data_IF_793329590946
#
_entry.id   IF_793329590946
#
_cell.length_a   1.000
_cell.length_b   1.000
_cell.length_c   1.000
_cell.angle_alpha   90.00
_cell.angle_beta   90.00
_cell.angle_gamma   90.00
#
_symmetry.space_group_name_H-M   'P 1'
#
loop_
_entity.id
_entity.type
_entity.pdbx_description
1 polymer ?
#
# COMPACT_ATOMS: atom_id res chain seq x y z
N UNK A 1 19.85 -10.84 19.38
CA UNK A 1 19.82 -9.52 19.17
C UNK A 1 18.94 -9.53 17.63
N UNK A 2 17.68 -9.84 17.56
CA UNK A 2 16.91 -8.96 16.21
C UNK A 2 16.70 -7.66 16.21
N UNK A 3 17.24 -7.43 15.44
CA UNK A 3 16.70 -6.07 15.15
C UNK A 3 15.69 -5.82 14.88
N UNK A 4 14.69 -4.84 15.43
CA UNK A 4 13.37 -4.22 14.71
C UNK A 4 13.47 -3.68 13.75
N UNK A 5 12.79 -4.15 12.66
CA UNK A 5 12.70 -3.16 11.50
C UNK A 5 11.84 -2.18 12.08
N UNK A 6 12.51 -0.56 11.69
CA UNK A 6 11.86 0.68 12.25
C UNK A 6 10.87 1.09 10.34
N UNK A 7 9.44 0.59 11.05
CA UNK A 7 8.73 1.02 10.02
C UNK A 7 8.44 2.49 9.72
N UNK A 8 9.13 3.11 8.49
CA UNK A 8 8.91 4.53 8.26
C UNK A 8 7.84 4.21 8.37
N UNK A 9 6.88 5.42 8.87
CA UNK A 9 5.61 6.09 8.55
C UNK A 9 5.95 6.85 7.67
N UNK A 10 5.14 6.78 5.82
CA UNK A 10 6.00 8.34 5.26
C UNK A 10 4.68 9.30 5.72
N UNK A 11 5.08 10.62 5.24
CA UNK A 11 4.26 11.55 5.64
C UNK A 11 3.28 12.01 4.96
N UNK A 12 2.11 12.67 4.98
CA UNK A 12 1.14 13.00 3.77
C UNK A 12 1.83 13.68 2.44
N UNK A 13 2.90 14.61 2.87
CA UNK A 13 3.23 15.07 1.75
C UNK A 13 4.27 13.68 0.74
N UNK A 14 4.79 13.12 1.72
CA UNK A 14 6.10 12.67 1.05
C UNK A 14 5.08 11.08 0.10
N UNK A 15 3.83 11.04 1.13
CA UNK A 15 2.86 10.07 -0.20
C UNK A 15 2.74 10.84 -1.39
N UNK A 16 1.95 11.43 -1.11
CA UNK A 16 1.84 12.19 -2.67
C UNK A 16 2.90 12.53 -3.62
N UNK A 17 4.12 12.64 -2.90
CA UNK A 17 5.06 12.73 -3.92
C UNK A 17 5.62 11.66 -4.81
N UNK A 18 5.55 10.36 -3.89
CA UNK A 18 5.70 8.97 -4.30
C UNK A 18 4.52 8.79 -5.08
N UNK A 19 3.58 8.75 -4.72
CA UNK A 19 2.11 8.71 -6.09
C UNK A 19 2.54 9.37 -7.38
N UNK A 20 2.88 11.00 -6.79
CA UNK A 20 3.66 11.70 -8.36
C UNK A 20 4.44 11.05 -9.44
N UNK A 21 5.50 10.07 -8.67
CA UNK A 21 6.33 9.71 -8.86
C UNK A 21 6.02 8.93 -9.75
N UNK A 22 5.17 7.62 -9.13
CA UNK A 22 4.53 6.38 -9.38
C UNK A 22 3.84 6.80 -10.89
N UNK A 23 2.83 7.76 -10.59
CA UNK A 23 2.03 8.09 -11.97
C UNK A 23 3.31 8.62 -12.82
N UNK A 24 3.64 9.62 -12.57
CA UNK A 24 4.83 9.69 -13.35
C UNK A 24 5.44 8.86 -14.52
N UNK A 25 6.20 7.92 -13.67
CA UNK A 25 6.96 6.39 -14.59
C UNK A 25 6.13 5.94 -15.11
N UNK A 26 4.99 5.35 -14.39
CA UNK A 26 3.89 4.09 -14.35
C UNK A 26 2.69 4.89 -15.59
N UNK A 27 2.24 5.67 -15.27
CA UNK A 27 1.37 6.32 -16.41
C UNK A 27 1.00 5.93 -17.73
N UNK A 28 1.81 5.62 -18.63
CA UNK A 28 2.25 5.46 -19.65
C UNK A 28 2.31 3.80 -19.94
N UNK A 29 1.34 3.45 -20.54
CA UNK A 29 1.17 1.93 -20.95
C UNK A 29 2.62 0.88 -21.84
N UNK A 30 3.01 1.69 -22.43
CA UNK A 30 4.35 1.45 -23.47
C UNK A 30 5.25 1.75 -21.87
N UNK A 31 5.43 2.21 -21.17
CA UNK A 31 6.50 2.24 -20.42
C UNK A 31 6.44 1.57 -19.19
N UNK A 32 5.26 0.96 -18.94
CA UNK A 32 5.02 -0.06 -18.09
C UNK A 32 5.26 -1.47 -18.75
N UNK A 33 5.13 -1.82 -19.62
CA UNK A 33 5.45 -2.88 -20.90
C UNK A 33 7.08 -3.43 -20.95
N UNK A 34 7.99 -1.77 -21.33
CA UNK A 34 9.10 -1.84 -20.92
C UNK A 34 10.04 -2.16 -19.79
N UNK A 35 9.25 -1.67 -18.93
CA UNK A 35 9.88 -1.98 -17.32
C UNK A 35 9.51 -3.36 -16.80
N UNK A 36 8.61 -3.94 -17.49
CA UNK A 36 8.70 -5.20 -17.32
C UNK A 36 9.40 -6.12 -18.31
N UNK A 37 9.50 -6.08 -19.32
CA UNK A 37 10.37 -6.56 -20.40
C UNK A 37 11.98 -6.36 -19.77
N UNK A 38 12.13 -5.35 -19.13
CA UNK A 38 13.89 -5.12 -18.55
C UNK A 38 13.90 -5.82 -17.52
N UNK A 39 12.70 -6.45 -16.57
CA UNK A 39 13.02 -7.06 -15.53
C UNK A 39 13.03 -8.59 -15.77
N UNK A 40 12.37 -9.22 -17.32
CA UNK A 40 13.15 -10.44 -17.81
C UNK A 40 14.81 -10.53 -17.81
N UNK A 41 15.45 -9.43 -17.88
CA UNK A 41 16.49 -9.54 -18.59
C UNK A 41 17.46 -8.86 -17.40
N UNK A 42 17.94 -9.71 -16.78
CA UNK A 42 19.20 -9.55 -15.07
C UNK A 42 20.48 -8.46 -15.81
N UNK A 43 20.63 -9.03 -16.77
CA UNK A 43 22.04 -8.17 -17.84
C UNK A 43 21.57 -6.83 -18.14
N UNK A 44 20.34 -6.16 -18.22
CA UNK A 44 20.33 -5.27 -18.55
C UNK A 44 19.40 -5.14 -19.97
N UNK A 45 18.75 -4.11 -20.63
CA UNK A 45 18.25 -3.64 -22.16
C UNK A 45 18.74 -2.57 -22.38
N UNK A 46 19.17 -2.84 -23.58
CA UNK A 46 19.44 -1.51 -24.41
C UNK A 46 18.24 -0.78 -25.43
N UNK A 47 18.41 0.61 -25.25
CA UNK A 47 17.21 1.19 -26.47
C UNK A 47 17.04 0.72 -27.69
N UNK A 48 18.28 -0.04 -28.50
CA UNK A 48 17.79 -0.46 -29.37
C UNK A 48 17.28 -1.97 -29.49
N UNK A 49 17.33 -2.65 -28.54
CA UNK A 49 16.89 -3.97 -27.95
C UNK A 49 14.88 -3.68 -27.66
N UNK A 50 15.33 -2.72 -27.01
CA UNK A 50 13.71 -2.37 -26.74
C UNK A 50 13.06 -1.68 -27.84
N UNK A 51 13.95 -0.99 -28.84
CA UNK A 51 13.14 -0.27 -30.21
C UNK A 51 12.43 -1.23 -31.48
N UNK A 52 13.19 -2.57 -31.22
CA UNK A 52 12.97 -3.17 -31.87
C UNK A 52 12.09 -4.49 -31.70
N UNK A 53 12.09 -4.02 -29.93
CA UNK A 53 11.24 -5.18 -29.26
C UNK A 53 9.49 -4.82 -29.34
N UNK A 54 9.51 -3.49 -29.33
CA UNK A 54 7.84 -2.46 -29.00
C UNK A 54 7.63 -1.85 -30.39
N UNK A 55 8.64 -2.43 -31.75
CA UNK A 55 8.36 -1.57 -32.97
C UNK A 55 8.62 -0.09 -32.85
N UNK A 56 9.43 0.77 -31.63
CA UNK A 56 9.60 1.98 -31.30
C UNK A 56 10.61 2.81 -32.30
N UNK A 57 10.15 4.24 -32.22
CA UNK A 57 11.70 4.99 -32.88
C UNK A 57 12.63 4.91 -31.48
N UNK A 58 13.89 4.78 -32.33
CA UNK A 58 15.12 4.42 -31.26
C UNK A 58 15.11 5.57 -30.23
N UNK A 59 14.81 7.07 -30.09
CA UNK A 59 14.71 8.21 -29.52
C UNK A 59 13.78 8.12 -28.45
N UNK A 60 12.67 7.58 -28.89
CA UNK A 60 11.38 7.40 -28.24
C UNK A 60 11.14 6.13 -27.57
N UNK A 61 12.19 4.81 -27.58
CA UNK A 61 12.55 3.97 -26.58
C UNK A 61 13.57 4.37 -25.95
N UNK A 62 14.52 5.32 -25.91
CA UNK A 62 15.20 6.27 -24.61
C UNK A 62 14.97 6.62 -24.03
N UNK A 63 13.92 7.45 -24.20
CA UNK A 63 12.84 8.22 -23.68
C UNK A 63 12.22 7.57 -22.47
N UNK A 64 11.90 6.38 -22.80
CA UNK A 64 10.77 5.78 -21.62
C UNK A 64 12.11 5.01 -20.54
N UNK A 65 13.45 5.00 -21.04
CA UNK A 65 14.32 4.00 -20.80
C UNK A 65 14.82 5.33 -19.70
N UNK A 66 15.43 6.45 -20.15
CA UNK A 66 15.57 7.69 -19.48
C UNK A 66 14.97 8.37 -17.94
N UNK A 67 13.40 8.21 -18.83
CA UNK A 67 12.51 8.83 -17.44
C UNK A 67 12.18 7.64 -16.62
N UNK A 68 12.63 6.33 -16.48
CA UNK A 68 12.43 5.27 -15.51
C UNK A 68 13.69 5.27 -15.28
N UNK A 69 14.57 5.65 -15.52
CA UNK A 69 16.36 5.65 -14.70
C UNK A 69 16.34 6.96 -13.98
N UNK A 70 15.18 8.19 -14.51
CA UNK A 70 15.13 9.30 -13.91
C UNK A 70 14.30 9.22 -12.37
N UNK A 71 12.91 8.01 -12.36
CA UNK A 71 12.54 7.71 -11.54
C UNK A 71 13.11 6.58 -10.57
N UNK A 72 14.38 6.54 -11.07
CA UNK A 72 15.05 5.60 -9.46
C UNK A 72 14.43 3.77 -9.78
N UNK A 73 13.89 3.85 -11.15
CA UNK A 73 12.79 2.18 -11.50
C UNK A 73 14.34 1.24 -12.03
N UNK A 74 15.04 2.26 -12.93
CA UNK A 74 16.39 1.59 -13.55
C UNK A 74 17.54 1.67 -13.56
N UNK A 75 18.77 1.47 -13.33
CA UNK A 75 20.12 1.82 -13.24
C UNK A 75 20.59 1.97 -14.29
N UNK A 76 21.73 2.75 -14.55
CA UNK A 76 22.51 3.15 -16.24
C UNK A 76 23.53 2.71 -15.66
N UNK A 77 24.11 1.69 -16.78
CA UNK A 77 25.56 1.39 -17.02
C UNK A 77 25.78 1.21 -18.35
N UNK A 78 26.81 1.65 -18.15
CA UNK A 78 27.83 2.13 -19.90
C UNK A 78 28.38 1.08 -20.01
N UNK A 79 28.47 0.15 -21.22
CA UNK A 79 29.06 -1.08 -21.32
C UNK A 79 29.73 -1.00 -22.75
N UNK A 80 31.10 -1.01 -22.88
CA UNK A 80 31.75 -1.28 -23.91
C UNK A 80 31.71 -2.44 -24.60
N UNK A 81 31.32 -2.82 -25.82
CA UNK A 81 31.17 -4.50 -26.74
C UNK A 81 32.32 -5.09 -26.27
N UNK A 82 32.64 -5.77 -25.13
CA UNK A 82 33.72 -6.72 -25.40
C UNK A 82 34.20 -7.53 -26.65
N UNK A 83 33.89 -7.76 -27.72
CA UNK A 83 33.91 -7.99 -29.03
C UNK A 83 34.68 -7.04 -29.78
N UNK A 84 35.73 -7.25 -30.47
CA UNK A 84 36.62 -6.84 -31.35
C UNK A 84 35.74 -5.66 -32.40
N UNK A 85 36.15 -4.58 -32.28
CA UNK A 85 35.72 -3.38 -32.74
C UNK A 85 35.51 -2.14 -32.33
N UNK A 86 35.88 -0.83 -32.72
CA UNK A 86 35.54 0.24 -32.15
C UNK A 86 33.87 0.78 -32.15
N UNK A 87 33.34 0.12 -31.65
CA UNK A 87 32.01 0.11 -31.37
C UNK A 87 31.91 1.64 -30.18
N UNK A 88 30.69 2.18 -30.40
CA UNK A 88 30.35 3.22 -29.70
C UNK A 88 29.92 2.78 -28.44
N UNK A 89 29.94 3.19 -27.13
CA UNK A 89 29.41 2.68 -25.81
C UNK A 89 27.98 2.50 -25.94
N UNK A 90 27.27 2.07 -25.31
CA UNK A 90 25.65 1.62 -25.42
C UNK A 90 25.19 1.75 -23.78
N UNK A 91 24.25 2.37 -23.66
CA UNK A 91 23.65 2.38 -21.95
C UNK A 91 22.85 0.98 -22.04
N UNK A 92 23.53 0.69 -21.12
CA UNK A 92 22.34 -0.81 -20.56
C UNK A 92 21.52 0.08 -19.20
N UNK A 93 20.34 -0.64 -19.51
CA UNK A 93 19.25 -0.17 -18.40
C UNK A 93 19.07 -1.44 -17.24
N UNK A 94 18.93 -1.74 -16.34
CA UNK A 94 19.13 -2.75 -15.59
C UNK A 94 17.92 -2.39 -14.34
N UNK A 95 17.00 -2.76 -14.27
CA UNK A 95 16.33 -2.82 -12.69
C UNK A 95 17.18 -2.23 -11.48
N UNK A 96 17.12 -1.61 -10.84
CA UNK A 96 17.55 -0.91 -9.67
C UNK A 96 17.56 -2.19 -8.92
N UNK A 97 18.79 -2.26 -8.12
CA UNK A 97 19.01 -3.39 -7.35
C UNK A 97 18.35 -2.69 -5.94
N UNK A 98 18.25 -1.66 -5.60
CA UNK A 98 17.58 -1.00 -4.00
C UNK A 98 16.30 -1.70 -4.33
N UNK A 99 16.51 -2.78 -2.61
CA UNK A 99 15.22 -2.85 -2.32
C UNK A 99 14.12 -1.73 -2.64
N UNK A 100 13.85 -1.99 -3.89
CA UNK A 100 12.19 -1.66 -4.35
C UNK A 100 11.43 -2.29 -3.42
N UNK A 101 10.75 -1.45 -2.47
CA UNK A 101 9.61 -1.63 -1.65
C UNK A 101 8.30 -1.43 -2.74
N UNK A 102 8.51 -1.41 -4.18
CA UNK A 102 7.82 -1.36 -5.07
C UNK A 102 8.19 -2.91 -5.97
N UNK A 103 8.37 -3.85 -5.05
CA UNK A 103 8.35 -5.39 -5.81
C UNK A 103 6.71 -5.70 -6.33
N UNK A 104 6.91 -5.14 -7.69
CA UNK A 104 5.47 -5.73 -8.12
C UNK A 104 6.02 -7.36 -8.07
N UNK A 105 5.55 -7.90 -6.79
CA UNK A 105 5.59 -9.48 -6.76
C UNK A 105 3.64 -10.06 -7.44
N UNK A 106 3.86 -10.39 -8.29
CA UNK A 106 2.50 -10.86 -8.47
C UNK A 106 1.91 -11.01 -6.96
N UNK A 107 1.21 -10.78 -7.22
CA UNK A 107 0.38 -10.05 -5.45
C UNK A 107 -0.05 -11.30 -4.44
N UNK A 108 1.10 -11.98 -4.34
CA UNK A 108 0.70 -12.87 -3.47
C UNK A 108 0.02 -12.72 -2.28
N UNK A 109 0.23 -11.39 -1.95
CA UNK A 109 -0.27 -10.84 -0.72
C UNK A 109 -2.41 -10.96 -0.92
N UNK A 110 -2.68 -10.75 -2.31
CA UNK A 110 -3.68 -11.07 -2.63
C UNK A 110 -4.21 -12.29 -2.50
N UNK A 111 -3.63 -13.21 -3.00
CA UNK A 111 -3.48 -15.04 -2.80
C UNK A 111 -3.55 -15.59 -1.11
N UNK A 112 -2.56 -14.97 -0.09
CA UNK A 112 -2.67 -15.20 1.01
C UNK A 112 -3.74 -14.55 1.73
N UNK A 113 -4.48 -13.25 1.42
CA UNK A 113 -5.50 -12.81 1.76
C UNK A 113 -6.88 -13.87 1.37
N UNK A 114 -6.91 -14.46 -0.23
CA UNK A 114 -7.85 -15.19 -0.47
C UNK A 114 -7.83 -16.63 0.26
N UNK A 115 -6.61 -16.99 0.76
CA UNK A 115 -6.52 -18.31 1.65
C UNK A 115 -6.97 -18.22 2.72
N UNK A 116 -6.97 -16.95 3.12
CA UNK A 116 -6.98 -16.61 5.09
C UNK A 116 -8.50 -16.18 4.64
N UNK A 117 -9.51 -15.90 4.01
CA UNK A 117 -10.75 -15.27 3.49
C UNK A 117 -11.04 -16.60 3.30
N UNK A 118 -10.67 -17.74 2.96
CA UNK A 118 -11.47 -19.02 2.67
C UNK A 118 -11.20 -19.57 4.09
N UNK A 119 -10.18 -19.56 4.66
CA UNK A 119 -9.73 -20.33 6.06
C UNK A 119 -10.59 -19.91 7.20
N UNK A 120 -10.81 -18.82 7.23
CA UNK A 120 -11.58 -17.79 7.90
C UNK A 120 -13.65 -18.25 7.99
N UNK A 121 -13.59 -18.27 6.16
CA UNK A 121 -14.71 -18.51 5.89
C UNK A 121 -15.27 -20.31 6.53
N UNK A 122 -14.36 -21.55 6.60
CA UNK A 122 -14.80 -22.81 7.12
C UNK A 122 -14.72 -22.81 8.58
N UNK A 123 -14.75 -21.92 9.33
CA UNK A 123 -14.71 -21.27 10.64
C UNK A 123 -16.06 -21.59 11.13
N UNK A 124 -16.66 -21.71 12.30
CA UNK A 124 -18.25 -21.05 12.60
C UNK A 124 -18.15 -19.41 12.46
N UNK A 125 -19.27 -18.52 11.85
CA UNK A 125 -18.72 -17.33 12.05
C UNK A 125 -18.44 -16.63 13.32
N UNK A 126 -19.22 -17.05 14.21
CA UNK A 126 -19.19 -16.33 15.55
C UNK A 126 -17.53 -16.09 15.56
N UNK A 127 -16.58 -17.70 15.52
CA UNK A 127 -15.09 -17.53 15.67
C UNK A 127 -14.46 -16.83 14.96
N UNK A 128 -15.01 -17.22 13.33
CA UNK A 128 -14.40 -16.15 12.95
C UNK A 128 -14.40 -14.75 12.83
N UNK A 129 -15.34 -14.01 12.74
CA UNK A 129 -15.42 -12.84 13.12
C UNK A 129 -14.98 -12.43 14.38
N UNK A 130 -14.86 -13.37 15.50
CA UNK A 130 -13.77 -13.06 16.97
C UNK A 130 -12.01 -13.06 16.70
N UNK A 131 -12.09 -13.92 16.07
CA UNK A 131 -10.38 -14.25 15.58
C UNK A 131 -10.15 -12.91 14.75
N UNK A 132 -10.98 -12.35 13.88
CA UNK A 132 -9.92 -11.13 12.88
C UNK A 132 -10.52 -9.82 13.60
N UNK A 133 -11.74 -9.55 14.30
CA UNK A 133 -11.40 -9.16 15.43
C UNK A 133 -10.20 -8.58 16.20
N UNK A 134 -10.15 -9.77 16.90
CA UNK A 134 -8.81 -10.05 18.01
C UNK A 134 -7.74 -9.34 17.08
N UNK A 135 -7.38 -9.80 16.11
CA UNK A 135 -6.41 -9.61 14.91
C UNK A 135 -6.18 -7.70 14.96
N UNK A 136 -7.25 -7.59 14.53
CA UNK A 136 -7.46 -5.83 14.08
C UNK A 136 -7.58 -5.11 15.34
N UNK A 137 -7.27 -5.40 16.77
CA UNK A 137 -7.27 -5.34 17.58
C UNK A 137 -5.91 -5.12 17.95
N UNK A 138 -5.38 -6.28 17.84
CA UNK A 138 -3.82 -6.23 18.80
C UNK A 138 -3.35 -5.22 17.62
N UNK A 139 -3.28 -5.51 16.37
CA UNK A 139 -2.94 -4.96 15.24
C UNK A 139 -2.75 -3.00 15.47
N UNK A 140 -4.51 -2.64 15.57
CA UNK A 140 -4.43 -1.13 15.81
C UNK A 140 -3.99 -0.83 17.38
N UNK A 141 -3.85 -1.41 18.30
CA UNK A 141 -2.40 -1.09 19.61
C UNK A 141 -1.42 -0.56 19.22
N UNK A 142 -0.62 -1.62 18.54
CA UNK A 142 0.55 -1.56 17.96
C UNK A 142 0.84 -0.31 16.69
N UNK A 143 -0.33 0.06 16.02
CA UNK A 143 -0.30 1.70 15.24
C UNK A 143 -0.74 2.49 16.33
N UNK A 144 -1.50 2.31 17.41
CA UNK A 144 -1.53 3.61 18.29
C UNK A 144 0.15 4.02 19.08
N UNK A 145 0.95 3.30 19.15
CA UNK A 145 2.19 3.49 19.68
C UNK A 145 3.02 4.71 18.81
N UNK A 146 2.45 5.05 17.80
CA UNK A 146 3.45 5.71 17.34
C UNK A 146 2.59 7.25 17.09
N UNK A 147 1.25 7.28 17.38
CA UNK A 147 0.35 8.27 17.66
C UNK A 147 0.64 8.99 18.86
N UNK A 148 1.05 8.18 20.25
CA UNK A 148 1.26 8.77 21.27
C UNK A 148 2.42 9.25 21.57
N UNK A 149 2.81 10.28 21.28
CA UNK A 149 3.94 11.27 21.23
C UNK A 149 4.53 11.21 23.02
N UNK A 150 5.52 11.66 23.05
CA UNK A 150 5.83 10.93 24.73
C UNK A 150 5.25 11.80 26.05
N UNK A 151 4.05 12.62 25.76
CA UNK A 151 3.34 13.02 26.41
C UNK A 151 1.56 12.82 26.57
N UNK A 152 1.64 11.32 25.58
CA UNK A 152 -0.16 11.10 25.60
C UNK A 152 -0.39 9.53 26.53
N UNK A 153 -0.52 10.46 28.17
CA UNK A 153 -1.56 9.95 28.83
C UNK A 153 -2.61 9.03 28.38
N UNK A 154 -3.26 7.96 28.50
CA UNK A 154 -4.77 7.35 27.99
C UNK A 154 -5.88 8.63 28.95
N UNK A 155 -6.50 8.91 28.27
CA UNK A 155 -7.57 9.44 28.75
C UNK A 155 -7.73 10.98 28.80
N UNK A 156 -6.72 11.76 27.86
CA UNK A 156 -6.44 13.24 27.59
C UNK A 156 -7.17 13.87 26.94
N UNK A 157 -7.18 13.22 25.08
CA UNK A 157 -8.15 13.69 24.25
C UNK A 157 -9.49 13.18 24.55
N UNK A 158 -10.12 14.27 23.59
CA UNK A 158 -11.01 14.60 23.47
C UNK A 158 -11.89 13.25 22.48
N UNK A 159 -13.12 12.33 22.62
CA UNK A 159 -13.27 12.17 21.93
C UNK A 159 -13.01 12.07 19.84
N UNK A 160 -13.65 13.47 19.77
CA UNK A 160 -13.26 13.73 18.75
C UNK A 160 -12.03 13.79 17.89
N UNK A 161 -11.19 14.44 18.70
CA UNK A 161 -9.71 14.32 18.48
C UNK A 161 -9.19 12.76 18.62
N UNK A 162 -9.63 11.82 19.39
CA UNK A 162 -8.86 10.70 18.94
C UNK A 162 -9.47 9.86 17.92
N UNK A 163 -10.88 10.18 17.53
CA UNK A 163 -11.69 9.86 15.57
C UNK A 163 -10.88 10.34 14.99
N UNK A 164 -10.24 11.64 15.08
CA UNK A 164 -9.45 12.06 14.17
C UNK A 164 -8.33 11.65 13.98
N UNK A 165 -7.07 11.10 14.71
CA UNK A 165 -6.03 10.92 15.44
C UNK A 165 -6.43 8.99 14.36
N UNK A 166 -7.64 8.27 14.71
CA UNK A 166 -7.41 7.07 14.30
C UNK A 166 -7.48 7.43 12.65
N UNK A 167 -8.55 8.44 12.14
CA UNK A 167 -8.63 8.62 10.75
C UNK A 167 -7.48 8.76 10.02
N UNK A 168 -6.55 9.38 10.46
CA UNK A 168 -5.21 9.74 9.70
C UNK A 168 -4.56 8.80 10.08
N UNK A 169 -4.16 7.79 10.87
CA UNK A 169 -3.73 6.61 10.99
C UNK A 169 -4.09 5.46 10.10
N UNK A 170 -5.43 5.64 9.43
CA UNK A 170 -6.26 4.37 8.77
C UNK A 170 -5.35 5.04 7.59
N UNK A 171 -5.32 6.42 7.27
CA UNK A 171 -5.23 7.08 5.83
C UNK A 171 -3.77 6.66 5.48
N UNK A 172 -2.98 7.07 6.54
CA UNK A 172 -1.34 6.06 6.45
C UNK A 172 -1.32 5.04 6.16
N UNK A 173 -2.34 4.18 6.08
CA UNK A 173 -2.27 2.68 6.14
C UNK A 173 -2.79 2.25 4.61
N UNK A 174 -3.75 3.28 3.74
CA UNK A 174 -3.99 3.01 3.01
C UNK A 174 -5.94 3.16 2.54
N UNK A 175 -6.47 3.38 3.93
CA UNK A 175 -7.33 3.42 3.71
C UNK A 175 -8.94 4.63 3.54
N UNK A 176 -7.96 5.55 3.07
CA UNK A 176 -8.64 7.00 2.38
C UNK A 176 -9.65 7.67 3.61
N UNK A 177 -9.60 7.44 4.83
CA UNK A 177 -10.57 7.63 6.04
C UNK A 177 -10.50 9.06 6.47
N UNK A 178 -11.62 9.85 6.67
CA UNK A 178 -11.41 10.68 7.19
C UNK A 178 -12.48 10.80 8.25
N UNK A 179 -13.05 11.60 8.83
CA UNK A 179 -14.14 11.62 9.86
C UNK A 179 -14.96 12.45 9.70
N UNK A 180 -16.55 11.79 9.96
CA UNK A 180 -17.55 12.32 10.03
C UNK A 180 -18.89 12.71 10.77
N UNK A 181 -20.01 13.12 10.99
CA UNK A 181 -20.93 13.48 12.51
C UNK A 181 -22.23 13.25 11.15
N UNK A 182 -23.02 12.38 11.66
CA UNK A 182 -24.34 12.52 11.37
C UNK A 182 -24.95 11.95 12.44
N UNK A 183 -26.33 12.99 12.60
CA UNK A 183 -27.15 12.24 13.49
C UNK A 183 -26.50 12.04 15.20
N UNK A 184 -25.79 13.02 15.22
CA UNK A 184 -24.95 13.84 16.57
C UNK A 184 -24.04 12.32 16.54
N UNK A 185 -23.69 11.62 15.90
CA UNK A 185 -22.85 10.57 16.61
C UNK A 185 -21.37 10.64 15.48
N UNK A 186 -20.43 10.26 16.06
CA UNK A 186 -19.19 10.52 15.29
C UNK A 186 -19.01 9.54 14.30
N UNK A 187 -18.55 8.92 13.57
CA UNK A 187 -17.93 8.66 12.68
C UNK A 187 -16.55 8.52 12.27
N UNK A 188 -16.14 7.04 11.76
CA UNK A 188 -14.59 7.22 10.53
C UNK A 188 -15.35 6.52 9.19
N UNK A 189 -15.12 7.33 7.91
CA UNK A 189 -15.68 6.83 7.03
C UNK A 189 -14.65 6.79 6.34
N UNK A 190 -14.44 5.37 5.42
CA UNK A 190 -13.26 4.65 4.57
C UNK A 190 -13.64 4.93 3.55
N UNK A 191 -13.28 5.43 2.29
CA UNK A 191 -13.61 5.88 0.97
C UNK A 191 -12.50 4.86 -0.32
N UNK A 192 -11.84 4.10 0.05
CA UNK A 192 -10.98 3.24 -0.20
C UNK A 192 -10.61 2.14 1.14
N UNK A 193 -10.68 0.42 0.71
CA UNK A 193 -10.39 -0.70 1.49
C UNK A 193 -9.56 -1.12 0.77
N UNK A 194 -8.02 -1.05 1.82
CA UNK A 194 -6.80 -2.11 0.81
C UNK A 194 -6.71 -3.06 0.95
N UNK A 195 -8.05 -3.79 1.46
CA UNK A 195 -8.73 -5.11 0.80
C UNK A 195 -9.10 -5.51 -0.10
N UNK A 196 -9.31 -4.61 -0.87
CA UNK A 196 -10.03 -4.64 -2.10
C UNK A 196 -10.87 -5.65 -2.20
N UNK A 197 -11.47 -6.27 -3.41
CA UNK A 197 -12.35 -7.39 -3.67
C UNK A 197 -12.60 -8.44 -2.75
N UNK A 198 -11.20 -8.50 -2.06
CA UNK A 198 -11.13 -9.90 -1.06
C UNK A 198 -12.01 -9.55 0.37
N UNK A 199 -12.46 -8.43 0.46
CA UNK A 199 -12.74 -8.06 1.72
C UNK A 199 -14.54 -7.84 1.12
N UNK A 200 -14.79 -8.11 -0.05
CA UNK A 200 -16.36 -8.20 -0.48
C UNK A 200 -16.86 -9.72 -0.28
N UNK A 201 -15.49 -10.51 -1.20
CA UNK A 201 -16.12 -11.89 -1.63
C UNK A 201 -15.88 -12.56 0.20
N UNK A 202 -15.57 -12.32 0.95
CA UNK A 202 -14.74 -12.47 2.49
C UNK A 202 -15.29 -11.14 3.31
N UNK A 203 -16.83 -10.85 3.73
CA UNK A 203 -16.87 -10.00 4.39
C UNK A 203 -16.90 -10.44 5.61
N UNK A 204 -16.17 -11.43 6.55
CA UNK A 204 -15.46 -11.41 7.69
C UNK A 204 -14.02 -10.81 7.80
N UNK A 205 -13.52 -10.02 6.63
CA UNK A 205 -12.33 -9.41 6.72
C UNK A 205 -12.34 -8.00 7.45
N UNK A 206 -13.50 -7.55 7.24
CA UNK A 206 -14.34 -6.29 7.58
C UNK A 206 -14.24 -6.11 9.00
N UNK A 207 -14.14 -7.36 9.62
CA UNK A 207 -14.12 -7.58 11.22
C UNK A 207 -12.58 -7.35 11.75
N UNK A 208 -11.72 -7.20 10.58
CA UNK A 208 -9.81 -6.86 11.26
C UNK A 208 -10.14 -5.07 11.42
N UNK A 209 -10.81 -4.21 10.54
CA UNK A 209 -10.77 -3.42 9.80
C UNK A 209 -11.91 -2.40 11.45
N UNK A 210 -12.84 -3.21 11.81
CA UNK A 210 -13.43 -2.79 13.27
C UNK A 210 -12.20 -2.63 14.35
N UNK A 211 -11.50 -3.79 14.28
CA UNK A 211 -11.02 -4.41 15.21
C UNK A 211 -9.46 -3.19 15.52
N UNK A 212 -8.94 -2.99 14.48
CA UNK A 212 -8.48 -2.40 13.98
C UNK A 212 -8.36 -0.43 14.40
N UNK A 213 -9.52 0.11 14.37
CA UNK A 213 -10.41 1.32 14.94
C UNK A 213 -10.29 0.79 16.30
N UNK A 214 -11.18 -0.03 17.25
CA UNK A 214 -11.39 -0.31 18.64
C UNK A 214 -10.23 -0.59 19.22
N UNK A 215 -8.97 -1.09 18.95
CA UNK A 215 -7.50 -1.06 19.31
C UNK A 215 -6.65 0.18 19.27
N UNK A 216 -7.07 0.62 18.25
CA UNK A 216 -6.29 2.57 18.51
C UNK A 216 -6.99 3.14 19.26
N UNK A 217 -8.25 3.38 19.47
CA UNK A 217 -8.65 4.16 20.48
C UNK A 217 -9.18 3.54 21.83
N UNK A 218 -8.81 2.31 22.24
CA UNK A 218 -8.63 2.14 23.27
C UNK A 218 -7.24 1.78 23.72
N UNK A 219 -6.57 2.16 23.13
CA UNK A 219 -5.04 2.64 23.03
C UNK A 219 -4.78 4.43 23.64
N UNK A 220 -5.43 5.27 23.06
CA UNK A 220 -5.48 6.69 22.98
C UNK A 220 -6.53 7.35 23.95
N UNK A 221 -7.99 6.98 23.91
CA UNK A 221 -8.69 7.27 24.65
C UNK A 221 -9.64 6.44 25.60
N UNK A 222 -9.74 5.32 25.13
CA UNK A 222 -10.58 4.22 26.77
C UNK A 222 -10.87 3.66 25.95
N UNK A 223 -12.18 2.65 26.31
CA UNK A 223 -12.60 1.31 25.81
C UNK A 223 -13.93 2.46 25.10
N UNK A 224 -14.13 1.85 23.94
CA UNK A 224 -15.26 1.82 23.16
C UNK A 224 -15.71 0.76 22.10
N UNK A 225 -17.22 1.18 21.76
CA UNK A 225 -17.84 -0.23 21.14
C UNK A 225 -17.77 0.56 19.47
N UNK A 226 -16.91 0.39 18.92
CA UNK A 226 -17.06 0.93 16.98
C UNK A 226 -18.11 -0.20 17.15
N UNK A 227 -19.22 0.48 15.83
CA UNK A 227 -20.07 -0.54 15.26
C UNK A 227 -20.19 0.08 13.84
N UNK A 228 -19.62 -1.07 12.47
CA UNK A 228 -19.73 -0.72 11.21
C UNK A 228 -21.69 -0.58 10.58
N UNK A 229 -21.75 0.18 10.35
CA UNK A 229 -22.87 1.03 9.67
C UNK A 229 -23.18 1.36 8.58
N UNK A 230 -21.77 1.19 7.84
CA UNK A 230 -21.96 0.93 6.35
C UNK A 230 -20.67 -0.01 5.67
N UNK A 231 -21.40 -0.43 4.90
CA UNK A 231 -19.86 -1.51 4.01
C UNK A 231 -20.21 -1.75 2.97
N UNK A 232 -19.19 -1.90 1.99
CA UNK A 232 -19.34 -2.37 0.73
C UNK A 232 -19.23 -3.03 0.63
N UNK A 233 -19.07 -4.63 1.19
CA UNK A 233 -19.82 -6.01 1.05
C UNK A 233 -21.55 -6.27 1.63
N UNK A 234 -22.01 -4.73 1.93
CA UNK A 234 -23.49 -4.82 2.12
C UNK A 234 -24.28 -3.89 0.59
N UNK A 235 -23.05 -3.64 -0.19
CA UNK A 235 -23.35 -2.72 -1.59
C UNK A 235 -23.49 -0.84 -1.10
N UNK A 236 -23.01 -1.09 0.04
CA UNK A 236 -22.93 0.29 -0.08
C UNK A 236 -21.77 0.90 -1.05
N UNK A 237 -21.37 2.35 -0.95
CA UNK A 237 -20.43 3.57 -1.49
C UNK A 237 -19.22 3.28 -1.11
N UNK A 238 -19.19 3.20 0.30
CA UNK A 238 -18.50 3.25 1.36
C UNK A 238 -18.19 2.26 2.48
N UNK A 239 -17.60 2.48 3.44
CA UNK A 239 -17.32 1.76 4.59
C UNK A 239 -17.85 2.85 5.85
N UNK A 240 -18.15 2.83 6.44
CA UNK A 240 -18.55 4.04 7.80
C UNK A 240 -18.51 2.91 9.59
N UNK A 241 -17.58 3.42 10.30
CA UNK A 241 -17.77 2.74 11.63
C UNK A 241 -17.98 3.96 12.71
N UNK A 242 -18.84 3.69 13.24
CA UNK A 242 -19.83 4.56 14.02
C UNK A 242 -19.18 4.34 15.96
N UNK A 243 -18.86 5.30 16.37
CA UNK A 243 -18.06 5.08 17.67
C UNK A 243 -19.35 5.98 18.46
#
# INVERSE_FOLDING_TARGET
MSEVSTTHVMTPKAFTATVSAMTSAFGDPTRRAIYLYAREHEEGVTATQISEKFELHANVARHHLDKLAAGGYLEVTIERAKAQGVGRPSKHYRVASKDSEFEFSVRTDDLVLTLLGKALAALPPDTAHLIAEQVGRDYGKAMATGLTGHDAAVGHRSLRSAIQAVADALTAHGFAAHTDQRNNQLRIVNNHCPFGDVAIEHPVICAVDRGMVKGMLTAIYGDTSPETSASLPQGDTFCATTI
#
